data_IF_797975287399
#
_entry.id   IF_797975287399
#
_cell.length_a   1.000
_cell.length_b   1.000
_cell.length_c   1.000
_cell.angle_alpha   90.00
_cell.angle_beta   90.00
_cell.angle_gamma   90.00
#
_symmetry.space_group_name_H-M   'P 1'
#
loop_
_entity.id
_entity.type
_entity.pdbx_description
1 polymer ?
#
# COMPACT_ATOMS: atom_id res chain seq x y z
N UNK A 1 24.64 -25.42 10.72
CA UNK A 1 23.94 -26.29 10.57
C UNK A 1 22.35 -25.42 10.84
N UNK A 2 21.67 -25.44 9.32
CA UNK A 2 20.69 -25.09 8.85
C UNK A 2 20.39 -23.50 9.00
N UNK A 3 20.37 -22.37 7.99
CA UNK A 3 19.71 -21.42 7.26
C UNK A 3 18.26 -22.20 7.27
N UNK A 4 17.70 -21.61 8.01
CA UNK A 4 16.22 -21.62 8.05
C UNK A 4 15.68 -20.44 6.93
N UNK A 5 15.72 -21.31 5.45
CA UNK A 5 15.08 -20.09 4.44
C UNK A 5 13.49 -19.95 5.01
N UNK A 6 12.84 -19.07 5.19
CA UNK A 6 11.33 -18.69 5.44
C UNK A 6 11.28 -19.29 4.30
N UNK A 7 10.83 -19.98 4.14
CA UNK A 7 9.60 -20.78 2.95
C UNK A 7 8.49 -19.59 2.89
N UNK A 8 8.47 -18.96 1.78
CA UNK A 8 7.26 -18.15 1.24
C UNK A 8 6.79 -18.87 0.83
N UNK A 9 5.95 -19.87 1.63
CA UNK A 9 5.13 -20.74 1.26
C UNK A 9 4.06 -20.62 0.00
N UNK A 10 4.33 -20.67 -1.39
CA UNK A 10 3.43 -20.71 -2.52
C UNK A 10 2.19 -20.31 -2.29
N UNK A 11 1.62 -18.92 -2.59
CA UNK A 11 0.68 -18.37 -2.77
C UNK A 11 0.13 -19.15 -4.34
N UNK A 12 -0.96 -19.60 -4.54
CA UNK A 12 -1.65 -19.85 -5.74
C UNK A 12 -1.31 -18.55 -6.82
N UNK A 13 -0.33 -18.45 -7.08
CA UNK A 13 -0.45 -17.10 -8.06
C UNK A 13 -1.23 -17.51 -9.06
N UNK A 14 -2.59 -16.88 -9.46
CA UNK A 14 -3.03 -17.03 -10.65
C UNK A 14 -2.33 -15.82 -11.66
N UNK A 15 -2.70 -15.99 -12.68
CA UNK A 15 -2.56 -14.78 -13.54
C UNK A 15 -3.66 -13.96 -14.04
N UNK A 16 -3.51 -12.08 -13.78
CA UNK A 16 -4.54 -11.67 -14.27
C UNK A 16 -4.28 -10.99 -15.64
N UNK A 17 -4.91 -10.56 -16.55
CA UNK A 17 -5.10 -9.19 -17.44
C UNK A 17 -4.96 -8.39 -17.12
N UNK A 18 -4.17 -7.32 -17.01
CA UNK A 18 -4.20 -6.14 -16.34
C UNK A 18 -4.48 -4.74 -17.46
N UNK A 19 -4.22 -5.57 -19.19
CA UNK A 19 -4.79 -4.37 -19.90
C UNK A 19 -4.65 -5.00 -21.04
N UNK A 20 -5.49 -4.83 -22.05
CA UNK A 20 -5.64 -5.28 -23.49
C UNK A 20 -4.71 -5.16 -24.15
N UNK A 21 -4.01 -6.10 -24.97
CA UNK A 21 -2.80 -5.67 -26.01
C UNK A 21 -3.12 -5.36 -27.49
N UNK A 22 -4.42 -5.69 -27.85
CA UNK A 22 -4.98 -5.42 -29.03
C UNK A 22 -5.58 -4.14 -29.65
N UNK A 23 -5.77 -2.95 -27.76
CA UNK A 23 -5.92 -2.22 -27.76
C UNK A 23 -4.57 -1.07 -27.57
N UNK A 24 -3.18 -1.32 -26.87
CA UNK A 24 -1.80 -1.40 -26.63
C UNK A 24 -1.55 -1.17 -28.13
N UNK A 25 -2.09 -2.33 -29.33
CA UNK A 25 -1.03 -2.61 -30.78
C UNK A 25 -1.58 -1.18 -31.61
N UNK A 26 -3.09 -1.10 -31.27
CA UNK A 26 -4.22 0.10 -31.78
C UNK A 26 -3.67 1.20 -31.60
N UNK A 27 -3.82 1.92 -30.33
CA UNK A 27 -3.03 2.71 -29.80
C UNK A 27 -1.13 3.40 -30.29
N UNK A 28 -0.92 2.35 -30.37
CA UNK A 28 0.83 2.39 -31.07
C UNK A 28 0.60 2.76 -32.72
N UNK A 29 -0.38 2.33 -33.22
CA UNK A 29 -0.28 2.60 -34.86
C UNK A 29 -1.02 3.92 -35.05
N UNK A 30 -1.99 4.15 -34.10
CA UNK A 30 -2.28 5.85 -34.31
C UNK A 30 -1.49 6.63 -34.01
N UNK A 31 -0.73 6.61 -33.38
CA UNK A 31 0.35 7.63 -32.99
C UNK A 31 1.08 8.17 -34.06
N UNK A 32 0.54 9.35 -34.14
CA UNK A 32 1.17 10.44 -35.41
C UNK A 32 2.82 10.75 -35.10
N UNK A 33 3.14 11.53 -36.07
CA UNK A 33 4.83 11.69 -36.28
C UNK A 33 4.78 12.75 -35.06
N UNK A 34 4.11 13.11 -34.15
CA UNK A 34 4.36 15.06 -33.21
C UNK A 34 3.96 13.83 -32.34
N UNK A 35 3.60 12.56 -32.04
CA UNK A 35 3.18 12.10 -30.99
C UNK A 35 4.92 12.45 -30.14
N UNK A 36 4.59 12.17 -28.26
CA UNK A 36 5.13 11.70 -27.44
C UNK A 36 6.09 10.59 -27.29
N UNK A 37 7.47 10.53 -28.23
CA UNK A 37 8.64 9.74 -28.09
C UNK A 37 8.45 8.64 -27.10
N UNK A 38 8.46 9.21 -25.32
CA UNK A 38 8.01 8.85 -24.50
C UNK A 38 6.88 7.91 -24.50
N UNK A 39 5.63 8.28 -25.21
CA UNK A 39 4.27 7.94 -24.84
C UNK A 39 4.54 6.45 -25.92
N UNK A 40 5.12 6.41 -27.12
CA UNK A 40 5.78 5.55 -28.30
C UNK A 40 6.33 4.18 -27.22
N UNK A 41 7.67 4.32 -26.50
CA UNK A 41 8.65 3.70 -25.94
C UNK A 41 7.67 3.24 -24.35
N UNK A 42 6.63 3.76 -24.37
CA UNK A 42 6.03 3.54 -23.36
C UNK A 42 4.82 2.08 -24.07
N UNK A 43 4.12 1.95 -24.79
CA UNK A 43 3.21 0.80 -25.66
C UNK A 43 3.81 0.07 -26.28
N UNK A 44 5.28 0.23 -26.65
CA UNK A 44 6.35 -0.62 -27.05
C UNK A 44 6.82 -1.64 -26.13
N UNK A 45 6.82 -0.98 -24.64
CA UNK A 45 7.07 -1.63 -23.19
C UNK A 45 6.03 -2.61 -23.15
N UNK A 46 4.88 -1.75 -23.10
CA UNK A 46 3.76 -3.04 -22.58
C UNK A 46 3.40 -3.76 -23.73
N UNK A 47 3.86 -3.73 -25.10
CA UNK A 47 3.26 -5.38 -25.82
C UNK A 47 4.77 -5.90 -25.40
N UNK A 48 5.86 -5.82 -25.09
CA UNK A 48 7.36 -6.33 -25.18
C UNK A 48 7.11 -7.21 -23.82
N UNK A 49 6.48 -6.38 -22.32
CA UNK A 49 5.95 -6.98 -20.85
C UNK A 49 4.94 -8.11 -21.00
N UNK A 50 4.25 -7.77 -21.92
CA UNK A 50 2.68 -8.23 -21.76
C UNK A 50 1.67 -8.28 -20.66
N UNK A 51 0.60 -8.12 -20.85
CA UNK A 51 -0.44 -8.16 -19.84
C UNK A 51 -1.00 -8.78 -18.98
N UNK A 52 -0.57 -9.73 -17.93
CA UNK A 52 -0.04 -11.02 -17.47
C UNK A 52 0.44 -10.32 -16.55
N UNK A 53 -0.38 -9.99 -15.10
CA UNK A 53 0.24 -9.89 -13.70
C UNK A 53 -0.27 -11.09 -12.74
N UNK A 54 0.94 -11.27 -11.66
CA UNK A 54 0.66 -11.46 -10.69
C UNK A 54 -0.42 -11.91 -9.71
N UNK A 55 -1.52 -12.42 -9.29
CA UNK A 55 -3.06 -11.89 -8.93
C UNK A 55 -2.73 -12.89 -7.65
N UNK A 56 -2.11 -12.22 -6.16
CA UNK A 56 -1.73 -13.32 -4.88
C UNK A 56 -3.15 -13.86 -4.29
N UNK A 57 -3.18 -14.86 -4.26
CA UNK A 57 -4.70 -15.35 -3.39
C UNK A 57 -3.86 -15.91 -2.32
N UNK A 58 -3.65 -16.19 -1.11
CA UNK A 58 -3.30 -16.53 0.13
C UNK A 58 -4.21 -18.30 -0.16
N UNK A 59 -3.04 -19.10 0.13
CA UNK A 59 -3.89 -20.57 0.03
C UNK A 59 -3.96 -20.74 1.45
N UNK A 60 -3.69 -20.29 2.26
CA UNK A 60 -3.67 -20.61 3.96
C UNK A 60 -4.11 -19.36 5.01
N UNK A 61 -4.47 -19.43 5.84
CA UNK A 61 -4.72 -18.22 6.96
C UNK A 61 -3.54 -17.84 6.92
N UNK A 62 -2.98 -16.42 6.55
CA UNK A 62 -1.36 -15.77 7.40
C UNK A 62 -1.65 -15.67 8.66
N UNK A 63 -0.89 -15.35 9.40
CA UNK A 63 -1.17 -15.52 10.48
C UNK A 63 -1.09 -13.45 10.98
N UNK A 64 -2.56 -13.52 11.17
CA UNK A 64 -2.88 -12.45 12.31
C UNK A 64 -2.85 -12.54 13.03
N UNK A 65 -2.48 -13.09 13.80
CA UNK A 65 -2.29 -13.17 15.50
C UNK A 65 -0.86 -12.50 15.81
N UNK A 66 0.21 -13.00 15.28
CA UNK A 66 1.73 -12.26 15.15
C UNK A 66 1.27 -10.78 14.35
N UNK A 67 0.73 -10.64 13.62
CA UNK A 67 0.14 -9.05 12.66
C UNK A 67 -0.31 -8.08 13.87
N UNK A 68 -1.20 -8.46 14.50
CA UNK A 68 -2.08 -8.46 15.39
C UNK A 68 -1.32 -8.02 17.12
N UNK A 69 -0.48 -8.72 17.86
CA UNK A 69 0.19 -8.34 18.66
C UNK A 69 1.13 -7.73 18.22
N UNK A 70 1.85 -7.14 16.95
CA UNK A 70 2.68 -5.96 16.70
C UNK A 70 1.84 -4.57 16.24
N UNK A 71 0.70 -4.60 16.07
CA UNK A 71 -0.05 -3.92 15.41
C UNK A 71 -1.43 -3.94 16.47
N UNK A 72 -1.96 -3.46 17.78
CA UNK A 72 -2.40 -4.32 19.02
C UNK A 72 -3.68 -2.74 18.32
N UNK A 73 -3.61 -1.73 18.42
CA UNK A 73 -4.11 -0.84 17.89
C UNK A 73 -5.36 -0.75 16.17
N UNK A 74 -5.08 -1.67 15.89
CA UNK A 74 -5.86 -1.77 14.39
C UNK A 74 -6.49 -3.36 14.55
N UNK A 75 -6.98 -3.62 15.90
CA UNK A 75 -7.52 -4.73 15.69
C UNK A 75 -8.73 -5.14 14.91
N UNK A 76 -9.53 -4.16 14.81
CA UNK A 76 -11.24 -3.79 13.86
C UNK A 76 -10.59 -4.37 12.64
N UNK A 77 -9.43 -3.28 11.89
CA UNK A 77 -9.24 -3.58 10.76
C UNK A 77 -8.50 -5.03 10.53
N UNK A 78 -7.59 -5.73 11.35
CA UNK A 78 -7.36 -7.13 10.81
C UNK A 78 -8.58 -7.86 10.99
N UNK A 79 -9.48 -7.70 11.73
CA UNK A 79 -10.46 -9.16 11.92
C UNK A 79 -11.15 -8.92 10.54
N UNK A 80 -11.62 -7.98 9.75
CA UNK A 80 -12.31 -7.52 9.17
C UNK A 80 -11.87 -8.11 7.60
N UNK A 81 -9.87 -7.94 7.32
CA UNK A 81 -9.71 -8.37 6.54
C UNK A 81 -9.27 -9.88 6.65
N UNK A 82 -9.24 -10.59 8.16
CA UNK A 82 -9.68 -12.03 8.51
C UNK A 82 -10.99 -12.90 7.91
N UNK A 83 -11.63 -12.14 8.18
CA UNK A 83 -12.90 -12.30 7.78
C UNK A 83 -12.66 -12.34 6.19
N UNK A 84 -12.35 -11.75 5.44
CA UNK A 84 -11.96 -11.80 3.66
C UNK A 84 -11.50 -12.74 3.46
N UNK A 85 -10.10 -13.02 3.80
CA UNK A 85 -9.10 -14.14 3.66
C UNK A 85 -9.85 -15.38 3.79
N UNK A 86 -10.90 -15.18 5.02
CA UNK A 86 -11.24 -16.67 5.50
C UNK A 86 -12.38 -17.16 4.16
N UNK A 87 -13.08 -16.47 3.97
CA UNK A 87 -14.14 -16.20 2.33
C UNK A 87 -13.24 -16.67 1.18
N UNK A 88 -12.24 -15.85 0.64
CA UNK A 88 -11.41 -16.45 -0.07
C UNK A 88 -10.76 -17.64 -0.49
N UNK A 89 -10.29 -18.30 1.22
CA UNK A 89 -9.74 -19.38 0.71
C UNK A 89 -10.90 -20.65 0.80
N UNK A 90 -12.15 -20.09 1.04
CA UNK A 90 -13.28 -21.11 0.69
C UNK A 90 -13.46 -21.20 -0.36
N UNK A 91 -13.58 -20.30 -1.00
CA UNK A 91 -14.08 -20.43 -2.80
C UNK A 91 -13.05 -19.85 -3.96
N UNK A 92 -12.97 -19.95 -4.98
CA UNK A 92 -12.13 -19.66 -6.42
C UNK A 92 -12.52 -18.33 -6.42
N UNK A 93 -13.02 -17.42 -6.14
CA UNK A 93 -12.88 -15.71 -5.95
C UNK A 93 -11.37 -15.54 -5.41
N UNK A 94 -11.44 -14.07 -6.27
CA UNK A 94 -10.02 -12.93 -5.60
C UNK A 94 -10.22 -12.34 -4.59
N UNK A 95 -9.47 -12.31 -3.50
CA UNK A 95 -9.50 -11.77 -2.22
C UNK A 95 -9.70 -9.90 -3.24
N UNK A 96 -10.70 -9.94 -2.40
CA UNK A 96 -11.64 -8.17 -2.34
C UNK A 96 -12.09 -7.79 -1.22
N UNK A 97 -11.49 -6.62 -0.82
CA UNK A 97 -11.28 -5.63 0.24
C UNK A 97 -12.15 -4.47 -0.29
N UNK A 98 -12.99 -4.08 0.42
CA UNK A 98 -13.75 -2.87 0.57
C UNK A 98 -12.35 -1.61 0.97
N UNK A 99 -12.01 -0.57 0.05
CA UNK A 99 -11.36 0.11 0.22
C UNK A 99 -10.87 1.10 2.18
N UNK A 100 -9.33 0.21 2.75
CA UNK A 100 -9.42 0.88 3.78
C UNK A 100 -9.43 2.27 4.13
N UNK A 101 -10.87 3.15 5.31
CA UNK A 101 -9.70 4.41 5.53
C UNK A 101 -9.29 4.30 7.29
N UNK A 102 -8.15 4.33 6.89
CA UNK A 102 -7.66 4.45 9.06
C UNK A 102 -7.47 6.20 9.39
N UNK A 103 -8.19 6.29 9.90
CA UNK A 103 -8.50 7.85 10.90
C UNK A 103 -7.60 7.93 12.19
N UNK A 104 -7.11 8.68 12.18
CA UNK A 104 -6.53 8.65 13.88
C UNK A 104 -5.67 9.58 13.98
N UNK A 105 -5.02 9.97 15.32
CA UNK A 105 -3.90 11.06 15.72
C UNK A 105 -2.73 10.69 14.39
N UNK A 106 -1.83 11.26 14.56
CA UNK A 106 -0.55 11.06 13.71
C UNK A 106 0.61 10.15 15.04
N UNK A 107 1.43 9.68 14.04
CA UNK A 107 2.38 8.90 14.68
C UNK A 107 1.87 7.41 15.18
N UNK A 108 0.79 6.99 14.77
CA UNK A 108 0.08 5.84 15.95
C UNK A 108 0.34 4.55 14.57
N UNK A 109 0.76 4.72 13.73
CA UNK A 109 1.50 3.72 12.88
C UNK A 109 0.30 3.63 11.89
N UNK A 110 -0.75 4.21 11.11
CA UNK A 110 -1.83 3.90 10.01
C UNK A 110 -0.94 3.47 8.26
N UNK A 111 0.28 4.18 8.43
CA UNK A 111 1.12 3.76 7.49
C UNK A 111 2.03 2.72 7.89
N UNK A 112 2.64 2.08 8.64
CA UNK A 112 3.13 0.92 8.69
C UNK A 112 2.16 -0.40 8.96
N UNK A 113 0.88 -0.40 9.35
CA UNK A 113 -0.34 -0.90 9.32
C UNK A 113 -0.35 -1.84 7.76
N UNK A 114 -0.15 -0.33 6.60
CA UNK A 114 -0.45 -0.82 5.40
C UNK A 114 0.70 -1.65 4.77
N UNK A 115 2.05 -0.86 5.11
CA UNK A 115 2.90 -1.97 4.55
C UNK A 115 2.96 -3.20 5.16
N UNK A 116 2.78 -3.68 6.44
CA UNK A 116 2.45 -5.01 7.29
C UNK A 116 1.79 -5.95 6.37
N UNK A 117 0.40 -5.00 5.91
CA UNK A 117 -0.50 -5.55 5.72
C UNK A 117 -0.27 -6.23 3.78
N UNK A 118 -0.05 -5.34 3.31
CA UNK A 118 0.99 -6.06 1.77
C UNK A 118 1.82 -7.25 2.12
N UNK A 119 2.80 -7.21 3.55
CA UNK A 119 3.91 -8.24 3.23
C UNK A 119 3.22 -9.26 4.20
N UNK A 120 2.21 -9.00 4.93
CA UNK A 120 1.40 -10.72 5.03
C UNK A 120 0.51 -11.47 3.69
N UNK A 121 0.36 -10.33 2.93
CA UNK A 121 -0.47 -11.20 2.07
C UNK A 121 0.34 -11.74 1.12
N UNK A 122 1.66 -10.68 0.48
CA UNK A 122 2.61 -11.48 -0.35
C UNK A 122 1.99 -10.86 -1.12
N UNK A 123 1.86 -9.80 -1.55
CA UNK A 123 1.78 -8.48 -2.89
C UNK A 123 2.45 -7.37 -2.68
N UNK A 124 2.94 -6.76 -3.60
CA UNK A 124 3.50 -5.58 -3.61
C UNK A 124 3.08 -4.32 -2.93
N UNK A 125 4.20 -3.41 -2.39
CA UNK A 125 3.40 -2.20 -1.43
C UNK A 125 4.23 -1.10 -1.99
N UNK A 126 3.17 -0.23 -2.61
CA UNK A 126 3.13 0.89 -3.20
C UNK A 126 2.43 2.22 -2.30
N UNK A 127 3.42 3.17 -2.13
CA UNK A 127 3.10 4.47 -1.28
C UNK A 127 2.89 5.27 -1.63
N UNK A 128 2.02 5.98 -1.74
CA UNK A 128 1.79 7.33 -1.94
C UNK A 128 1.49 8.57 -1.02
N UNK A 129 2.26 9.27 -0.63
CA UNK A 129 2.14 10.78 0.61
C UNK A 129 1.65 12.11 0.01
N UNK A 130 0.50 11.86 0.11
CA UNK A 130 -0.45 13.07 -0.30
C UNK A 130 0.09 14.53 0.20
N UNK A 131 0.45 14.67 1.46
CA UNK A 131 0.76 16.05 2.26
C UNK A 131 1.89 16.58 1.15
N UNK A 132 2.66 15.67 0.15
CA UNK A 132 4.13 16.51 -0.34
C UNK A 132 3.37 16.95 -1.98
N UNK A 133 2.83 16.92 -1.91
CA UNK A 133 2.08 16.40 -3.41
C UNK A 133 1.40 17.55 -3.74
N UNK A 134 1.95 18.43 -4.60
CA UNK A 134 1.56 19.94 -5.73
C UNK A 134 0.46 19.49 -6.84
N UNK A 135 0.51 18.39 -7.28
CA UNK A 135 -0.75 17.69 -8.92
C UNK A 135 -1.05 17.06 -8.29
N UNK A 136 -2.06 17.06 -9.29
CA UNK A 136 -3.01 16.14 -8.82
C UNK A 136 -3.40 14.97 -9.91
N UNK A 137 -2.20 14.83 -10.66
CA UNK A 137 -1.75 13.68 -11.60
C UNK A 137 -0.97 12.42 -10.79
N UNK A 138 -1.16 12.19 -10.10
CA UNK A 138 0.11 11.41 -9.11
C UNK A 138 -0.42 9.90 -9.58
N UNK A 139 -1.79 9.90 -9.00
CA UNK A 139 -1.91 8.69 -8.72
C UNK A 139 -2.82 7.72 -10.64
N UNK A 140 -3.04 9.15 -11.30
CA UNK A 140 -3.70 9.02 -13.21
C UNK A 140 -2.61 9.40 -14.37
N UNK A 141 -1.78 9.80 -13.68
CA UNK A 141 -0.29 10.67 -14.94
C UNK A 141 -0.91 11.65 -15.58
N UNK A 142 0.11 12.25 -15.78
CA UNK A 142 -0.12 13.46 -16.64
C UNK A 142 -0.11 13.34 -18.26
N UNK A 143 -1.10 14.21 -18.76
CA UNK A 143 -1.38 14.11 -20.17
C UNK A 143 0.01 13.87 -21.04
N UNK A 144 0.11 13.05 -22.05
CA UNK A 144 1.22 13.07 -23.12
C UNK A 144 1.49 14.13 -23.89
N UNK A 145 0.86 15.35 -23.89
CA UNK A 145 1.05 16.33 -24.58
C UNK A 145 1.95 17.41 -23.65
N UNK A 146 2.19 17.18 -22.80
CA UNK A 146 3.13 17.95 -21.67
C UNK A 146 4.49 17.43 -21.79
N UNK A 147 5.20 18.63 -21.53
CA UNK A 147 6.67 18.15 -21.39
C UNK A 147 7.55 17.50 -20.39
N UNK A 148 8.05 16.50 -20.28
CA UNK A 148 8.33 15.84 -19.09
C UNK A 148 7.05 15.26 -18.87
N UNK A 149 5.89 14.63 -19.18
CA UNK A 149 4.94 13.68 -19.38
C UNK A 149 5.52 12.41 -18.63
N UNK A 150 4.55 11.82 -18.10
CA UNK A 150 5.42 10.74 -17.27
C UNK A 150 3.84 9.97 -16.80
N UNK A 151 3.65 8.29 -16.93
CA UNK A 151 2.53 7.60 -16.22
C UNK A 151 2.27 8.35 -14.70
N UNK A 152 1.00 7.78 -14.20
CA UNK A 152 0.71 7.94 -12.71
C UNK A 152 1.07 6.72 -11.79
N UNK A 153 1.06 6.49 -10.46
CA UNK A 153 1.76 5.49 -9.33
C UNK A 153 0.27 4.21 -9.97
N UNK A 154 -0.40 4.37 -10.45
CA UNK A 154 -1.49 3.68 -10.65
C UNK A 154 -1.17 2.68 -11.69
N UNK A 155 -0.68 3.57 -12.99
CA UNK A 155 -0.23 2.91 -14.21
C UNK A 155 1.21 2.18 -13.56
N UNK A 156 2.38 2.50 -12.81
CA UNK A 156 3.41 2.17 -12.33
C UNK A 156 3.49 0.61 -11.73
N UNK A 157 2.24 0.85 -10.51
CA UNK A 157 2.02 -0.54 -9.79
C UNK A 157 1.78 -1.74 -10.98
N UNK A 158 0.95 -1.61 -11.79
CA UNK A 158 -0.22 -2.59 -12.46
C UNK A 158 0.50 -2.61 -13.43
N UNK A 159 1.07 -2.06 -14.36
CA UNK A 159 1.80 -1.91 -15.96
C UNK A 159 3.39 -2.36 -15.69
N UNK A 160 3.60 -1.00 -14.83
CA UNK A 160 5.48 -1.98 -14.47
C UNK A 160 5.68 -2.57 -13.27
N UNK A 161 4.66 -2.65 -12.59
CA UNK A 161 5.10 -3.90 -11.80
C UNK A 161 4.71 -5.75 -11.74
N UNK A 162 4.49 -6.01 -10.87
CA UNK A 162 4.51 -7.42 -11.27
C UNK A 162 2.92 -7.82 -10.51
N UNK A 163 2.73 -7.91 -9.55
CA UNK A 163 1.56 -7.85 -9.42
C UNK A 163 0.08 -7.50 -9.60
N UNK A 164 -1.24 -7.92 -9.89
CA UNK A 164 -2.78 -7.33 -10.30
C UNK A 164 -3.11 -6.75 -9.13
N UNK A 165 -3.07 -6.95 -7.34
CA UNK A 165 -3.21 -6.77 -6.76
C UNK A 165 -2.60 -6.42 -5.55
N UNK A 166 -1.54 -5.61 -6.05
CA UNK A 166 -1.19 -4.55 -5.17
C UNK A 166 -1.77 -4.21 -4.01
N UNK A 167 -0.90 -3.94 -2.61
CA UNK A 167 -1.60 -2.67 -1.83
C UNK A 167 -1.10 -1.22 -2.58
N UNK A 168 -1.38 -0.40 -2.86
CA UNK A 168 -1.48 1.00 -2.71
C UNK A 168 -2.23 1.97 -1.54
N UNK A 169 -1.55 2.03 -0.78
CA UNK A 169 -1.29 3.22 0.16
C UNK A 169 -1.40 5.05 0.39
N UNK A 170 -2.09 5.29 0.31
CA UNK A 170 -2.44 6.63 -0.13
C UNK A 170 -2.50 7.41 1.36
N UNK A 171 -1.32 8.01 1.52
CA UNK A 171 -1.19 8.45 3.00
C UNK A 171 -1.11 10.04 3.26
N UNK A 172 -2.15 10.45 4.62
CA UNK A 172 -2.20 11.73 4.79
C UNK A 172 -3.97 12.30 3.38
N UNK A 173 -4.48 11.98 3.16
CA UNK A 173 -5.36 11.72 2.09
C UNK A 173 -6.35 13.27 2.19
N UNK A 174 -6.69 13.61 4.10
CA UNK A 174 -7.12 14.84 4.61
C UNK A 174 -6.07 15.82 4.19
N UNK A 175 -4.87 15.89 3.84
CA UNK A 175 -3.71 16.72 3.01
C UNK A 175 -3.82 17.23 2.22
N UNK A 176 -4.62 16.78 1.24
CA UNK A 176 -4.22 16.90 -0.10
C UNK A 176 -4.61 18.55 -0.99
N UNK A 177 -6.00 18.69 -0.02
CA UNK A 177 -6.92 19.99 -0.68
C UNK A 177 -6.28 21.14 -0.77
N UNK A 178 -4.93 21.46 0.41
CA UNK A 178 -5.15 22.75 0.97
C UNK A 178 -4.54 23.96 -0.40
N UNK A 179 -3.98 23.38 -1.15
CA UNK A 179 -3.15 24.36 -2.50
C UNK A 179 -2.84 24.23 -3.73
N UNK A 180 -3.98 22.95 -4.01
CA UNK A 180 -3.97 22.35 -5.34
C UNK A 180 -4.98 23.22 -6.49
N UNK A 181 -4.28 23.67 -7.75
CA UNK A 181 -5.16 24.15 -8.51
C UNK A 181 -5.79 23.01 -9.35
N UNK A 182 -5.67 21.83 -9.06
CA UNK A 182 -6.91 20.38 -9.72
C UNK A 182 -6.90 20.07 -8.19
N UNK A 183 -8.18 18.94 -8.77
CA UNK A 183 -8.03 18.15 -7.77
C UNK A 183 -7.41 17.02 -7.67
N UNK A 184 -6.57 16.80 -5.95
CA UNK A 184 -5.55 15.63 -5.92
C UNK A 184 -5.80 14.34 -5.83
N UNK A 185 -7.79 14.50 -5.27
CA UNK A 185 -8.22 13.18 -5.20
C UNK A 185 -9.10 12.81 -6.03
N UNK A 186 -9.18 13.22 -7.27
CA UNK A 186 -9.77 13.45 -8.83
C UNK A 186 -9.98 11.58 -8.70
N UNK A 187 -8.69 11.37 -9.18
CA UNK A 187 -8.82 9.72 -9.94
C UNK A 187 -9.07 9.04 -8.93
N UNK A 188 -9.08 9.07 -7.84
CA UNK A 188 -9.82 8.29 -6.11
C UNK A 188 -11.45 7.84 -6.61
N UNK A 189 -11.78 9.04 -7.46
CA UNK A 189 -13.29 8.37 -7.14
C UNK A 189 -13.45 7.91 -8.03
N UNK A 190 -12.47 7.08 -9.43
CA UNK A 190 -13.01 5.80 -10.10
C UNK A 190 -12.31 4.99 -9.27
N UNK A 191 -11.12 5.05 -9.10
CA UNK A 191 -10.22 4.28 -8.50
C UNK A 191 -10.89 3.35 -7.00
N UNK A 192 -12.00 3.86 -6.54
CA UNK A 192 -12.45 3.38 -5.53
C UNK A 192 -13.72 2.34 -5.24
N UNK A 193 -13.87 2.26 -6.61
CA UNK A 193 -15.33 1.97 -6.71
C UNK A 193 -14.80 0.70 -8.04
N UNK A 194 -15.16 -0.72 -7.67
CA UNK A 194 -14.88 -1.44 -8.54
C UNK A 194 -14.91 -1.89 -9.87
N UNK A 195 -16.41 -1.20 -10.43
CA UNK A 195 -16.76 -0.97 -11.77
C UNK A 195 -16.18 -0.49 -12.43
N UNK A 196 -16.07 1.12 -11.71
CA UNK A 196 -15.42 2.06 -12.67
C UNK A 196 -13.66 1.90 -12.59
N UNK A 197 -13.12 1.27 -11.57
CA UNK A 197 -11.57 0.88 -11.90
C UNK A 197 -11.34 -0.14 -12.65
N UNK A 198 -11.88 -1.26 -12.75
CA UNK A 198 -11.31 -2.11 -14.17
C UNK A 198 -11.41 -1.39 -15.38
N UNK A 199 -11.70 -0.12 -15.58
CA UNK A 199 -11.36 0.32 -17.11
C UNK A 199 -10.89 1.56 -17.01
N UNK A 200 -9.77 2.11 -15.61
CA UNK A 200 -9.28 3.01 -15.39
C UNK A 200 -8.17 3.46 -16.08
N UNK A 201 -7.90 4.86 -17.00
CA UNK A 201 -7.35 5.34 -17.92
C UNK A 201 -6.44 6.33 -17.54
N UNK A 202 -5.11 6.05 -17.40
CA UNK A 202 -4.32 6.81 -16.91
C UNK A 202 -4.30 7.85 -18.18
N UNK A 203 -4.32 8.74 -17.91
CA UNK A 203 -3.94 10.02 -18.98
C UNK A 203 -2.23 10.48 -19.55
N UNK A 204 -1.09 9.62 -19.25
CA UNK A 204 -0.35 9.64 -19.96
C UNK A 204 -0.73 8.48 -21.03
N UNK A 205 -0.70 7.29 -20.44
CA UNK A 205 -0.92 5.80 -21.56
C UNK A 205 -2.55 6.31 -22.15
N UNK A 206 -3.58 6.50 -21.91
CA UNK A 206 -4.08 6.72 -22.78
C UNK A 206 -5.04 5.27 -23.13
N UNK A 207 -4.70 4.03 -22.39
CA UNK A 207 -5.34 2.55 -22.45
C UNK A 207 -6.29 2.54 -21.45
N UNK A 208 -7.45 1.63 -21.35
CA UNK A 208 -7.50 1.10 -19.92
C UNK A 208 -6.77 0.40 -19.05
N UNK A 209 -6.77 0.59 -18.17
CA UNK A 209 -6.23 -0.78 -16.96
C UNK A 209 -6.60 -1.58 -15.78
N UNK A 210 -7.14 -2.48 -16.17
CA UNK A 210 -7.81 -3.11 -15.21
C UNK A 210 -6.87 -2.67 -13.35
N UNK A 211 -7.41 -1.90 -12.67
CA UNK A 211 -7.33 -2.05 -11.12
C UNK A 211 -8.24 -2.37 -10.44
N UNK A 212 -9.25 -2.89 -10.79
CA UNK A 212 -10.23 -3.44 -10.00
C UNK A 212 -9.69 -4.92 -8.41
N UNK A 213 -8.67 -5.04 -8.70
CA UNK A 213 -8.06 -5.76 -7.86
C UNK A 213 -6.98 -4.92 -6.63
N UNK A 214 -6.56 -3.58 -7.02
CA UNK A 214 -5.82 -3.00 -6.19
C UNK A 214 -7.04 -3.17 -4.76
N UNK A 215 -5.74 -3.47 -3.84
CA UNK A 215 -5.90 -3.24 -2.29
C UNK A 215 -5.44 -1.75 -1.65
N UNK A 216 -6.52 -1.25 -1.57
CA UNK A 216 -6.67 0.05 -1.14
C UNK A 216 -6.49 1.13 0.26
N UNK A 217 -5.55 1.43 0.91
CA UNK A 217 -6.00 1.93 2.11
C UNK A 217 -4.87 3.17 2.17
N UNK A 218 -6.14 3.81 2.37
CA UNK A 218 -6.18 5.47 3.32
C UNK A 218 -5.69 5.48 4.31
N UNK A 219 -4.74 6.98 4.66
CA UNK A 219 -4.75 7.29 5.53
C UNK A 219 -5.48 8.87 6.26
N UNK A 220 -5.69 8.69 6.70
CA UNK A 220 -5.93 10.60 7.38
C UNK A 220 -5.95 10.81 8.70
N UNK A 221 -5.65 11.85 8.88
CA UNK A 221 -5.99 13.06 10.91
C UNK A 221 -7.34 12.77 10.99
N UNK A 222 -7.86 13.49 9.88
CA UNK A 222 -9.23 14.50 10.26
C UNK A 222 -10.01 14.21 8.55
N UNK A 223 -11.15 13.21 9.11
CA UNK A 223 -12.72 12.81 8.17
C UNK A 223 -13.12 14.21 7.45
N UNK A 224 -13.34 15.37 8.15
CA UNK A 224 -13.96 16.49 7.41
C UNK A 224 -13.35 17.50 6.86
N UNK A 225 -12.26 17.11 6.22
CA UNK A 225 -11.20 17.14 5.44
C UNK A 225 -11.30 16.19 4.37
N UNK A 226 -12.05 15.70 4.26
CA UNK A 226 -12.49 14.07 2.84
C UNK A 226 -13.83 14.63 2.43
N UNK A 227 -14.02 14.53 0.80
CA UNK A 227 -14.92 14.29 0.24
C UNK A 227 -15.82 13.27 0.91
N UNK A 228 -17.37 13.30 1.40
CA UNK A 228 -18.13 12.40 1.88
C UNK A 228 -18.36 11.44 0.67
N UNK A 229 -18.00 11.80 -0.92
CA UNK A 229 -18.02 10.78 -2.04
C UNK A 229 -17.11 9.63 -1.73
N UNK A 230 -16.29 10.01 -1.40
CA UNK A 230 -14.55 9.15 -1.23
C UNK A 230 -15.29 8.30 0.50
N UNK A 231 -15.65 8.90 1.32
CA UNK A 231 -15.89 7.72 2.91
C UNK A 231 -17.13 6.98 2.37
N UNK A 232 -17.95 7.44 1.68
CA UNK A 232 -18.94 6.31 1.50
C UNK A 232 -18.33 5.26 0.67
N UNK A 233 -17.38 5.24 -0.04
CA UNK A 233 -16.51 3.98 -0.60
C UNK A 233 -15.84 3.04 -0.02
N UNK A 234 -15.09 4.02 1.26
CA UNK A 234 -14.69 3.10 2.09
C UNK A 234 -14.86 2.67 3.02
N UNK A 235 -13.95 1.70 3.81
CA UNK A 235 -14.59 0.87 5.17
C UNK A 235 -13.47 2.36 6.52
N UNK A 236 -14.61 2.74 6.95
CA UNK A 236 -13.43 4.04 7.85
C UNK A 236 -13.84 2.86 9.32
N UNK A 237 -12.07 3.15 9.83
CA UNK A 237 -11.82 2.73 10.95
C UNK A 237 -11.16 3.79 11.86
N UNK A 238 -11.92 4.29 13.04
CA UNK A 238 -10.92 4.71 13.85
C UNK A 238 -10.23 4.30 14.82
N UNK A 239 -8.41 4.72 14.53
CA UNK A 239 -7.83 4.22 15.03
C UNK A 239 -7.17 5.27 17.05
N UNK A 240 -7.32 4.30 17.72
CA UNK A 240 -6.97 5.08 18.66
C UNK A 240 -5.36 4.92 19.58
N UNK A 241 -4.83 5.90 20.21
CA UNK A 241 -3.85 5.39 20.10
C UNK A 241 -3.51 3.93 20.98
N UNK A 242 -2.07 3.14 20.86
CA UNK A 242 -2.18 2.51 21.76
C UNK A 242 -2.42 2.34 23.34
N UNK A 243 -2.78 1.15 23.91
CA UNK A 243 -2.89 1.18 25.52
C UNK A 243 -1.28 0.75 26.00
N UNK A 244 -1.45 1.59 27.33
CA UNK A 244 0.36 1.05 28.13
C UNK A 244 0.30 -0.25 27.37
N UNK A 245 0.03 -1.18 27.75
CA UNK A 245 0.18 -2.70 27.27
C UNK A 245 0.73 -2.56 26.07
N UNK A 246 -0.34 -2.26 24.96
CA UNK A 246 0.00 -2.27 23.57
C UNK A 246 1.47 -1.25 23.35
N UNK A 247 1.72 -0.26 23.92
CA UNK A 247 2.87 0.45 23.95
C UNK A 247 4.18 -0.05 23.84
N UNK A 248 4.37 -0.97 25.00
CA UNK A 248 5.36 -1.57 26.09
C UNK A 248 5.28 -3.01 24.25
N UNK A 249 4.08 -3.29 24.25
CA UNK A 249 4.40 -4.37 22.85
C UNK A 249 5.26 -3.86 21.70
N UNK A 250 4.92 -2.46 21.42
CA UNK A 250 5.29 -2.25 20.33
C UNK A 250 6.57 -1.32 20.44
N UNK A 251 7.18 -1.11 21.42
CA UNK A 251 8.58 -0.92 21.65
C UNK A 251 9.23 -2.20 21.41
N UNK A 252 8.94 -3.61 21.86
CA UNK A 252 9.46 -4.61 22.09
C UNK A 252 9.70 -5.12 20.50
N UNK A 253 8.32 -5.12 19.90
CA UNK A 253 8.90 -4.95 18.45
C UNK A 253 9.73 -4.47 17.63
N UNK A 254 9.44 -3.07 17.83
CA UNK A 254 10.86 -1.78 16.88
C UNK A 254 12.07 -2.78 17.59
N UNK A 255 12.34 -2.88 18.91
CA UNK A 255 13.72 -3.29 19.10
C UNK A 255 14.25 -4.76 18.58
N UNK A 256 12.95 -5.90 18.50
CA UNK A 256 13.59 -6.74 17.61
C UNK A 256 13.62 -6.58 16.01
N UNK A 257 13.10 -5.68 15.02
CA UNK A 257 13.39 -5.52 14.14
C UNK A 257 14.38 -4.78 13.67
N UNK A 258 14.79 -3.68 14.45
CA UNK A 258 16.30 -3.43 14.57
C UNK A 258 16.92 -4.31 14.76
N UNK A 259 17.01 -5.39 15.79
CA UNK A 259 18.16 -6.12 16.63
C UNK A 259 18.88 -6.96 15.85
N UNK A 260 17.37 -7.69 15.24
CA UNK A 260 17.28 -8.85 13.59
C UNK A 260 17.80 -8.63 12.41
N UNK A 261 17.54 -7.30 12.19
CA UNK A 261 18.01 -6.84 10.75
C UNK A 261 19.50 -6.22 10.57
N UNK A 262 20.26 -6.78 11.66
CA UNK A 262 21.95 -6.49 11.74
C UNK A 262 22.57 -7.54 12.34
N UNK A 263 23.83 -7.52 12.10
CA UNK A 263 24.55 -8.74 12.90
C UNK A 263 25.15 -8.73 14.38
N UNK A 264 25.89 -6.83 14.61
CA UNK A 264 25.50 -6.62 15.83
C UNK A 264 24.64 -6.38 16.62
N UNK A 265 23.52 -6.80 16.54
CA UNK A 265 22.21 -7.07 17.12
C UNK A 265 22.10 -8.08 18.20
N UNK A 266 22.95 -9.43 17.45
CA UNK A 266 23.63 -10.17 18.29
C UNK A 266 24.29 -10.01 19.62
N UNK A 267 24.65 -8.84 19.83
CA UNK A 267 25.25 -8.50 21.10
C UNK A 267 24.51 -8.10 22.28
N UNK A 268 23.35 -7.69 21.69
CA UNK A 268 22.22 -7.17 22.83
C UNK A 268 21.20 -8.38 22.93
N UNK A 269 21.00 -8.06 24.42
CA UNK A 269 19.78 -8.97 24.87
C UNK A 269 18.86 -9.38 24.11
N UNK A 270 17.80 -10.36 24.42
CA UNK A 270 17.19 -10.80 23.46
C UNK A 270 15.35 -9.80 23.87
N UNK A 271 15.47 -9.36 25.02
CA UNK A 271 14.46 -8.97 25.38
C UNK A 271 14.39 -7.50 25.76
N UNK A 272 14.35 -6.59 26.08
CA UNK A 272 14.37 -5.04 26.82
C UNK A 272 13.88 -5.29 28.04
N UNK A 273 14.59 -4.62 29.38
CA UNK A 273 14.15 -4.36 30.66
C UNK A 273 12.40 -4.24 30.72
N UNK A 274 12.00 -3.92 32.05
CA UNK A 274 10.60 -3.58 32.16
C UNK A 274 10.99 -1.68 32.37
N UNK A 275 11.80 -1.27 32.97
CA UNK A 275 12.15 0.21 32.93
C UNK A 275 12.86 1.04 31.35
N UNK A 276 12.90 0.59 30.45
CA UNK A 276 13.61 0.60 29.24
C UNK A 276 12.08 0.56 28.68
N UNK A 277 11.26 -0.55 28.95
CA UNK A 277 10.02 -0.41 28.23
C UNK A 277 8.52 0.76 28.61
N UNK A 278 8.96 0.89 29.84
CA UNK A 278 8.26 2.03 30.27
C UNK A 278 8.67 3.54 29.69
N UNK A 279 9.90 3.46 30.10
CA UNK A 279 10.63 4.72 29.01
C UNK A 279 9.87 5.44 27.49
N UNK A 280 10.12 4.13 26.87
CA UNK A 280 9.68 3.78 25.51
C UNK A 280 8.47 4.32 24.93
N UNK A 281 7.30 3.56 25.94
CA UNK A 281 5.90 3.37 25.69
C UNK A 281 4.84 4.60 26.06
N UNK A 282 5.96 5.66 26.59
CA UNK A 282 5.53 6.98 26.94
C UNK A 282 5.67 7.78 25.60
N UNK A 283 6.35 7.42 24.78
CA UNK A 283 6.63 7.79 23.01
C UNK A 283 5.83 7.68 22.07
N UNK A 284 5.71 8.38 21.15
CA UNK A 284 5.45 8.29 19.64
C UNK A 284 6.35 6.59 19.38
N UNK A 285 5.57 5.48 18.16
CA UNK A 285 6.83 4.65 17.98
C UNK A 285 7.84 5.33 17.30
N UNK A 286 7.33 6.34 16.49
CA UNK A 286 8.69 6.97 15.58
C UNK A 286 9.57 7.56 16.08
N UNK A 287 9.49 7.99 17.97
CA UNK A 287 10.54 8.48 18.95
C UNK A 287 10.76 7.26 19.17
N UNK A 288 10.36 5.98 19.99
CA UNK A 288 10.67 4.48 20.29
C UNK A 288 12.11 4.62 19.10
N UNK A 289 11.79 4.36 17.83
CA UNK A 289 13.07 3.56 16.72
C UNK A 289 14.16 4.49 16.54
N UNK A 290 13.70 6.16 16.81
CA UNK A 290 15.11 7.04 16.88
C UNK A 290 15.81 6.79 18.61
N UNK A 291 15.26 6.29 18.95
CA UNK A 291 15.99 6.72 20.87
C UNK A 291 16.44 4.85 21.19
N UNK A 292 16.02 3.85 19.97
CA UNK A 292 16.59 2.72 20.04
C UNK A 292 17.84 3.07 19.52
N UNK A 293 18.04 3.35 18.19
CA UNK A 293 18.61 3.37 17.34
C UNK A 293 19.73 4.39 17.85
N UNK A 294 20.05 5.23 18.48
CA UNK A 294 20.57 6.11 19.23
C UNK A 294 21.36 5.16 20.45
N UNK A 295 20.67 4.27 21.45
CA UNK A 295 20.67 3.76 22.23
C UNK A 295 21.66 1.94 21.82
N UNK A 296 21.63 1.87 20.99
CA UNK A 296 22.39 0.46 20.21
C UNK A 296 24.11 1.26 19.87
N UNK A 297 23.50 2.55 19.48
CA UNK A 297 25.13 3.26 18.85
C UNK A 297 25.92 3.62 20.20
N UNK A 298 25.15 3.80 21.35
CA UNK A 298 25.99 4.12 22.23
C UNK A 298 26.88 3.51 23.27
N UNK A 299 25.93 1.84 23.04
CA UNK A 299 26.47 1.18 23.87
C UNK A 299 27.73 0.12 22.82
#
# INVERSE_FOLDING_TARGET
MTTEMVKQELAVASFSTVYDLEQVETALNDLNESASDALRATYERMLKTGNLRFCVKPNRMPSFDELGDALPNFTEPLEDVRKQVALCLETDDRLELMPILLLGPPGIGKTHFAKALAHMLGTAYHYVPMSSLTAGWILSGASSQWKNAKPGKVFDALVNGSYANPVIAVDEIDKAGSDAQYDPLGALYALLEHDTARAFVDEFAEVPIDAGNVIWVATANDAHAIPEPLLNRMNVYEIAPPDAAGARRIAQTIYDEIRTSHAWGRRFPDTLDDDALDVLAATPPRTMRRALLHAFGAA
#
